data_IF_721828379868
#
_entry.id   IF_721828379868
#
_cell.length_a   1.000
_cell.length_b   1.000
_cell.length_c   1.000
_cell.angle_alpha   90.00
_cell.angle_beta   90.00
_cell.angle_gamma   90.00
#
_symmetry.space_group_name_H-M   'P 1'
#
loop_
_entity.id
_entity.type
_entity.pdbx_description
1 polymer ?
#
# COMPACT_ATOMS: atom_id res chain seq x y z
N UNK A 1 -14.69 8.42 12.71
CA UNK A 1 -13.28 7.64 11.89
C UNK A 1 -13.73 7.96 10.59
N UNK A 2 -12.88 9.06 9.74
CA UNK A 2 -13.11 9.86 8.54
C UNK A 2 -11.95 8.96 7.43
N UNK A 3 -12.28 9.31 6.12
CA UNK A 3 -11.36 8.58 5.20
C UNK A 3 -9.89 8.38 5.56
N UNK A 4 -9.41 9.52 5.84
CA UNK A 4 -8.00 9.12 6.52
C UNK A 4 -7.36 7.72 7.40
N UNK A 5 -8.62 7.29 8.78
CA UNK A 5 -8.20 6.37 9.34
C UNK A 5 -8.75 4.97 8.60
N UNK A 6 -9.78 4.81 7.51
CA UNK A 6 -9.76 4.02 6.41
C UNK A 6 -8.16 3.54 5.96
N UNK A 7 -7.40 4.88 5.13
CA UNK A 7 -6.56 4.58 4.63
C UNK A 7 -5.39 4.20 5.27
N UNK A 8 -5.55 4.47 6.80
CA UNK A 8 -4.68 4.17 8.28
C UNK A 8 -4.59 2.29 8.16
N UNK A 9 -5.84 2.05 8.11
CA UNK A 9 -6.60 0.56 8.25
C UNK A 9 -6.12 -0.36 6.90
N UNK A 10 -5.82 0.52 5.68
CA UNK A 10 -5.44 -0.22 4.70
C UNK A 10 -3.92 -0.37 4.44
N UNK A 11 -3.39 0.53 5.01
CA UNK A 11 -1.99 0.74 5.28
C UNK A 11 -1.59 -0.53 6.23
N UNK A 12 -2.44 -0.78 7.64
CA UNK A 12 -1.85 -1.31 8.80
C UNK A 12 -2.01 -3.41 7.77
N UNK A 13 -3.62 -3.66 6.96
CA UNK A 13 -3.61 -4.48 6.39
C UNK A 13 -2.55 -5.38 5.47
N UNK A 14 -2.08 -4.01 4.76
CA UNK A 14 -0.86 -4.07 4.31
C UNK A 14 0.53 -4.69 4.67
N UNK A 15 0.96 -3.80 5.67
CA UNK A 15 2.31 -4.16 6.68
C UNK A 15 1.59 -5.59 7.25
N UNK A 16 0.47 -6.09 6.98
CA UNK A 16 0.19 -7.61 7.62
C UNK A 16 1.11 -9.06 6.90
N UNK A 17 1.38 -8.35 5.58
CA UNK A 17 1.76 -9.38 4.51
C UNK A 17 3.17 -9.56 4.77
N UNK A 18 3.65 -8.88 5.70
CA UNK A 18 4.91 -9.30 6.41
C UNK A 18 5.03 -10.20 7.33
N UNK A 19 3.62 -10.20 7.94
CA UNK A 19 3.87 -10.90 9.61
C UNK A 19 3.24 -12.74 8.75
N UNK A 20 2.46 -12.59 8.00
CA UNK A 20 1.49 -13.88 6.98
C UNK A 20 2.60 -14.57 5.83
N UNK A 21 3.54 -13.91 5.92
CA UNK A 21 4.58 -14.46 4.64
C UNK A 21 3.39 -14.21 3.20
N UNK A 22 2.63 -13.34 3.34
CA UNK A 22 1.84 -13.66 1.89
C UNK A 22 1.48 -12.26 1.53
N UNK A 23 1.95 -12.41 0.38
CA UNK A 23 2.97 -11.05 -0.65
C UNK A 23 1.61 -10.28 -1.34
N UNK A 24 0.32 -11.21 -1.40
CA UNK A 24 -0.85 -10.62 -2.17
C UNK A 24 -1.25 -9.74 -0.94
N UNK A 25 -1.22 -9.66 0.12
CA UNK A 25 -1.79 -7.93 0.94
C UNK A 25 -0.42 -7.12 0.77
N UNK A 26 0.71 -6.97 -0.29
CA UNK A 26 1.10 -6.06 -0.43
C UNK A 26 0.37 -5.07 -1.23
N UNK A 27 -0.36 -5.66 -2.30
CA UNK A 27 -1.27 -5.22 -3.37
C UNK A 27 -2.27 -4.05 -2.42
N UNK A 28 -2.94 -4.59 -1.35
CA UNK A 28 -3.35 -3.26 -0.63
C UNK A 28 -2.70 -1.75 -0.62
N UNK A 29 -1.35 -1.83 -0.58
CA UNK A 29 -0.63 -0.49 -0.48
C UNK A 29 -0.85 0.19 -2.62
N UNK A 30 -1.41 -0.88 -3.35
CA UNK A 30 -1.68 -0.07 -4.73
C UNK A 30 -2.64 0.86 -4.57
N UNK A 31 -3.68 0.53 -3.52
CA UNK A 31 -4.76 1.83 -3.42
C UNK A 31 -4.25 3.08 -3.19
N UNK A 32 -2.84 2.94 -1.86
CA UNK A 32 -2.52 4.15 -2.13
C UNK A 32 -1.99 5.13 -3.25
N UNK A 33 -1.54 4.66 -4.40
CA UNK A 33 -0.82 4.97 -5.32
C UNK A 33 -2.20 5.08 -6.34
N UNK A 34 -3.66 4.63 -5.95
CA UNK A 34 -4.36 5.14 -6.26
C UNK A 34 -4.94 6.45 -6.12
N UNK A 35 -5.04 6.47 -4.83
CA UNK A 35 -5.41 7.54 -3.89
C UNK A 35 -4.84 8.73 -4.33
N UNK A 36 -3.63 8.42 -4.66
CA UNK A 36 -2.48 9.46 -4.76
C UNK A 36 -2.86 10.34 -6.44
N UNK A 37 -3.89 9.64 -7.18
CA UNK A 37 -4.57 10.05 -8.46
C UNK A 37 -5.26 10.94 -7.95
N UNK A 38 -5.85 11.10 -6.94
CA UNK A 38 -6.96 12.68 -6.36
C UNK A 38 -5.78 13.14 -5.94
N UNK A 39 -4.87 13.43 -5.53
CA UNK A 39 -3.84 14.49 -4.98
C UNK A 39 -4.26 16.10 -5.46
N UNK A 40 -5.47 15.70 -7.08
CA UNK A 40 -5.76 17.36 -7.16
C UNK A 40 -7.00 17.68 -6.23
N UNK A 41 -7.64 16.88 -5.15
CA UNK A 41 -8.65 17.01 -4.26
C UNK A 41 -8.08 17.14 -2.96
N UNK A 42 -7.23 16.64 -2.32
CA UNK A 42 -5.84 16.99 -1.34
C UNK A 42 -4.85 16.61 -1.21
N UNK A 43 -4.02 17.66 -0.87
CA UNK A 43 -2.58 17.97 -1.22
C UNK A 43 -1.85 16.34 -0.39
N UNK A 44 -2.45 16.32 0.62
CA UNK A 44 -1.50 15.17 1.55
C UNK A 44 -2.29 13.97 1.10
N UNK A 45 -2.78 13.80 -0.05
CA UNK A 45 -2.74 12.19 -0.93
C UNK A 45 -1.47 12.18 -1.33
N UNK A 46 -0.60 13.33 -1.74
CA UNK A 46 0.66 13.16 -2.36
C UNK A 46 1.44 12.30 -1.97
N UNK A 47 1.84 12.03 -0.96
CA UNK A 47 2.53 11.19 -0.04
C UNK A 47 2.36 10.10 -0.09
N UNK A 48 1.04 9.54 0.26
CA UNK A 48 0.84 7.83 0.20
C UNK A 48 0.93 7.58 -1.70
N UNK A 49 0.91 7.94 -2.57
CA UNK A 49 1.11 7.53 -3.95
C UNK A 49 2.62 6.98 -3.76
N UNK A 50 3.82 7.71 -2.65
CA UNK A 50 4.73 7.43 -2.64
C UNK A 50 4.82 5.76 -2.07
N UNK A 51 4.17 5.74 -0.78
CA UNK A 51 4.16 4.39 -0.35
C UNK A 51 3.24 3.47 -1.05
N UNK A 52 2.36 3.49 -1.97
CA UNK A 52 1.74 2.62 -2.98
C UNK A 52 2.58 2.13 -3.91
N UNK A 53 4.22 2.87 -4.53
CA UNK A 53 4.77 2.55 -5.16
C UNK A 53 5.91 1.72 -4.47
N UNK A 54 6.50 1.83 -3.44
CA UNK A 54 7.05 0.82 -2.39
C UNK A 54 6.31 -0.18 -2.30
N UNK A 55 5.23 -0.07 -1.92
CA UNK A 55 4.20 -1.14 -2.10
C UNK A 55 4.35 -2.18 -2.94
N UNK A 56 3.94 -1.81 -4.42
CA UNK A 56 4.25 -2.65 -6.02
C UNK A 56 5.41 -3.25 -5.69
N UNK A 57 6.81 -1.97 -5.21
CA UNK A 57 7.88 -2.76 -5.91
C UNK A 57 8.70 -3.76 -5.07
N UNK A 58 7.85 -4.09 -3.83
CA UNK A 58 7.76 -4.85 -2.78
C UNK A 58 7.00 -6.32 -2.98
N UNK A 59 5.88 -6.09 -3.47
CA UNK A 59 4.84 -6.87 -3.65
C UNK A 59 5.24 -7.91 -5.25
N UNK A 60 6.05 -7.47 -6.12
CA UNK A 60 6.02 -7.67 -7.33
C UNK A 60 7.39 -9.12 -6.97
N UNK A 61 8.81 -9.45 -6.22
CA UNK A 61 9.74 -9.74 -5.85
C UNK A 61 8.76 -10.83 -4.75
N UNK A 62 8.15 -10.82 -3.92
CA UNK A 62 7.53 -11.15 -2.83
C UNK A 62 6.45 -12.17 -3.56
N UNK A 63 5.80 -11.65 -5.02
CA UNK A 63 4.43 -12.84 -5.36
C UNK A 63 6.03 -13.67 -6.45
N UNK A 64 7.06 -13.39 -6.66
CA UNK A 64 7.72 -13.77 -7.64
C UNK A 64 8.80 -15.11 -6.61
N UNK A 65 8.54 -14.56 -5.62
CA UNK A 65 9.16 -15.85 -4.40
C UNK A 65 10.81 -15.78 -4.17
N UNK A 66 11.04 -14.31 -4.63
CA UNK A 66 12.41 -13.92 -4.74
C UNK A 66 12.76 -13.30 -3.06
N UNK A 67 11.85 -12.69 -2.61
CA UNK A 67 12.11 -12.19 -0.96
C UNK A 67 10.67 -12.85 -0.15
N UNK A 68 10.72 -13.65 0.82
CA UNK A 68 9.83 -13.99 2.30
C UNK A 68 9.58 -12.44 2.31
N UNK A 69 8.44 -12.01 2.23
CA UNK A 69 7.50 -10.95 2.85
C UNK A 69 6.87 -11.24 4.20
#
# INVERSE_FOLDING_TARGET
MGMLGFLGFLGFLGFQAFEYHNPYSLFLFCLFSFFSYFRYFRKELKYLGFLGVIGLIIAIPGIAGLIKV
#
